data_IF_732369787842
#
_entry.id   IF_732369787842
#
_cell.length_a   1.000
_cell.length_b   1.000
_cell.length_c   1.000
_cell.angle_alpha   90.00
_cell.angle_beta   90.00
_cell.angle_gamma   90.00
#
_symmetry.space_group_name_H-M   'P 1'
#
loop_
_entity.id
_entity.type
_entity.pdbx_description
1 polymer ?
#
# COMPACT_ATOMS: atom_id res chain seq x y z
N UNK A 1 44.76 -26.18 -3.83
CA UNK A 1 43.49 -26.19 -3.24
C UNK A 1 42.51 -24.60 -3.67
N UNK A 2 41.95 -24.55 -4.07
CA UNK A 2 41.21 -22.93 -4.45
C UNK A 2 40.85 -22.72 -3.37
N UNK A 3 40.71 -21.52 -2.52
CA UNK A 3 39.90 -21.17 -1.65
C UNK A 3 39.04 -20.26 -1.80
N UNK A 4 37.62 -21.07 -2.15
CA UNK A 4 36.30 -20.72 -2.32
C UNK A 4 36.16 -19.57 -1.53
N UNK A 5 36.41 -18.21 -2.13
CA UNK A 5 35.84 -17.05 -1.23
C UNK A 5 34.62 -16.65 -1.65
N UNK A 6 34.10 -17.35 -1.17
CA UNK A 6 32.34 -16.47 -1.65
C UNK A 6 32.42 -15.26 -0.19
N UNK A 7 32.56 -14.24 -0.32
CA UNK A 7 32.42 -12.86 0.21
C UNK A 7 31.92 -11.73 -0.13
N UNK A 8 30.59 -11.78 -0.88
CA UNK A 8 30.18 -10.84 -2.05
C UNK A 8 28.85 -10.78 -1.61
N UNK A 9 27.94 -10.56 -0.84
CA UNK A 9 26.57 -10.53 -0.26
C UNK A 9 26.69 -9.56 0.43
N UNK A 10 27.03 -8.65 1.11
CA UNK A 10 27.33 -7.74 2.32
C UNK A 10 27.33 -6.52 1.84
N UNK A 11 27.67 -6.17 0.66
CA UNK A 11 27.69 -4.78 -0.01
C UNK A 11 26.36 -4.41 -0.58
N UNK A 12 25.97 -5.12 -1.27
CA UNK A 12 24.70 -4.78 -1.61
C UNK A 12 23.44 -4.48 -1.29
N UNK A 13 23.41 -4.31 0.01
CA UNK A 13 22.46 -3.74 0.67
C UNK A 13 23.02 -2.12 1.20
N UNK A 14 23.69 -1.61 1.13
CA UNK A 14 24.39 -0.50 1.26
C UNK A 14 23.95 0.33 -0.20
N UNK A 15 23.82 -0.20 -1.23
CA UNK A 15 23.52 0.65 -2.71
C UNK A 15 22.02 1.00 -2.84
N UNK A 16 20.89 0.53 -2.42
CA UNK A 16 19.37 0.49 -2.27
C UNK A 16 19.12 2.04 -1.92
N UNK A 17 18.88 2.67 -2.25
CA UNK A 17 18.27 4.22 -1.73
C UNK A 17 17.00 4.08 -0.65
N UNK A 18 17.06 4.85 0.49
CA UNK A 18 15.70 4.59 1.21
C UNK A 18 14.74 3.75 0.78
N UNK A 19 13.66 3.29 1.75
CA UNK A 19 12.65 2.46 1.03
C UNK A 19 11.32 3.44 0.68
N UNK A 20 10.64 3.26 -0.39
CA UNK A 20 9.54 4.18 -0.62
C UNK A 20 8.10 4.10 0.28
N UNK A 21 7.77 5.35 0.43
CA UNK A 21 6.66 5.69 1.70
C UNK A 21 5.85 5.17 1.52
N UNK A 22 4.86 4.91 1.94
CA UNK A 22 3.58 3.94 1.74
C UNK A 22 2.71 5.62 1.90
N UNK A 23 1.91 5.78 0.54
CA UNK A 23 1.12 6.71 0.20
C UNK A 23 -0.18 6.83 1.45
N UNK A 24 -1.12 5.75 2.08
CA UNK A 24 -1.58 6.36 3.21
C UNK A 24 -1.16 5.56 4.89
N UNK A 25 -0.36 4.96 5.14
CA UNK A 25 0.16 4.68 6.88
C UNK A 25 1.07 5.26 6.70
N UNK A 26 2.18 6.35 5.75
CA UNK A 26 3.63 6.57 5.70
C UNK A 26 4.49 6.12 6.55
N UNK A 27 4.36 4.27 6.58
CA UNK A 27 5.78 4.08 6.94
C UNK A 27 6.22 3.96 5.74
N UNK A 28 7.51 3.18 5.38
CA UNK A 28 8.92 2.37 4.45
C UNK A 28 8.16 1.11 3.95
N UNK A 29 7.92 0.89 2.90
CA UNK A 29 7.86 0.18 2.15
C UNK A 29 9.30 -0.74 1.86
N UNK A 30 9.91 -1.74 2.61
CA UNK A 30 11.57 -2.32 2.25
C UNK A 30 10.77 -3.01 1.10
N UNK A 31 12.16 -4.10 0.22
CA UNK A 31 11.44 -4.15 -1.35
C UNK A 31 10.95 -5.78 -1.05
N UNK A 32 11.09 -6.12 0.17
CA UNK A 32 10.63 -7.51 0.63
C UNK A 32 9.17 -7.46 0.95
N UNK A 33 8.66 -6.79 1.20
CA UNK A 33 7.48 -6.53 1.93
C UNK A 33 6.02 -5.57 1.08
N UNK A 34 5.23 -7.04 0.83
CA UNK A 34 4.24 -6.82 -0.10
C UNK A 34 3.77 -5.51 -0.46
N UNK A 35 3.77 -5.19 -1.85
CA UNK A 35 3.37 -3.64 -2.11
C UNK A 35 2.54 -3.76 -3.78
N UNK A 36 1.79 -3.01 -4.04
CA UNK A 36 0.82 -2.61 -5.21
C UNK A 36 0.92 -1.00 -5.56
N UNK A 37 0.82 -0.80 -6.67
CA UNK A 37 0.71 0.24 -6.81
C UNK A 37 -1.21 0.72 -7.51
N UNK A 38 -0.92 1.75 -7.22
CA UNK A 38 -3.28 2.04 -6.83
C UNK A 38 -2.96 3.74 -7.56
N UNK A 39 -4.14 3.14 -8.25
CA UNK A 39 -4.62 4.49 -9.23
C UNK A 39 -5.66 5.52 -8.68
N UNK A 40 -4.94 6.51 -7.98
CA UNK A 40 -6.01 7.62 -7.34
C UNK A 40 -7.17 7.82 -7.88
N UNK A 41 -7.65 7.68 -8.98
CA UNK A 41 -8.58 7.52 -10.08
C UNK A 41 -8.73 6.24 -10.68
N UNK A 42 -9.38 5.77 -10.05
CA UNK A 42 -9.88 4.39 -11.26
C UNK A 42 -10.02 3.97 -12.57
N UNK A 43 -9.12 3.36 -13.16
CA UNK A 43 -9.22 3.04 -14.78
C UNK A 43 -10.74 2.93 -15.38
N UNK A 44 -11.67 2.56 -14.36
CA UNK A 44 -12.74 2.29 -14.97
C UNK A 44 -13.67 3.63 -14.74
N UNK A 45 -12.67 4.77 -14.05
CA UNK A 45 -13.66 6.35 -13.57
C UNK A 45 -12.49 6.94 -15.12
N UNK A 46 -11.41 6.52 -16.12
CA UNK A 46 -10.52 7.72 -16.75
C UNK A 46 -9.31 7.44 -16.58
N UNK A 47 -9.19 6.88 -15.24
CA UNK A 47 -7.61 7.03 -14.90
C UNK A 47 -6.68 6.22 -14.89
N UNK A 48 -6.67 5.68 -16.10
CA UNK A 48 -5.46 4.73 -16.72
C UNK A 48 -4.31 5.80 -16.83
N UNK A 49 -3.90 6.69 -17.10
CA UNK A 49 -2.93 7.11 -17.25
C UNK A 49 -2.74 8.40 -16.67
N UNK A 50 -3.90 8.32 -15.40
CA UNK A 50 -4.15 9.06 -14.29
C UNK A 50 -2.68 8.93 -13.21
N UNK A 51 -2.54 9.88 -11.83
CA UNK A 51 -1.63 9.55 -10.92
C UNK A 51 -1.27 8.86 -10.47
N UNK A 52 -0.54 7.42 -10.22
CA UNK A 52 -0.60 6.14 -8.90
C UNK A 52 0.74 6.49 -8.58
N UNK A 53 -0.11 5.60 -7.06
CA UNK A 53 0.92 5.92 -5.48
C UNK A 53 1.40 4.42 -5.39
N UNK A 54 2.28 3.95 -4.29
CA UNK A 54 2.41 3.09 -4.51
C UNK A 54 2.22 2.84 -2.42
N UNK A 55 1.73 1.57 -2.61
CA UNK A 55 1.03 1.05 -1.03
C UNK A 55 1.92 -0.25 -0.48
N UNK A 56 1.83 -0.52 0.43
CA UNK A 56 1.59 -2.02 0.98
C UNK A 56 0.35 -2.73 0.73
N UNK A 57 0.09 -3.61 0.52
CA UNK A 57 -1.10 -4.62 0.27
C UNK A 57 -2.03 -4.55 1.22
N UNK A 58 -1.50 -4.46 2.45
CA UNK A 58 -2.56 -4.31 3.16
C UNK A 58 -3.16 -2.78 3.40
N UNK A 59 -2.66 -1.58 2.88
CA UNK A 59 -3.40 -0.61 2.83
C UNK A 59 -3.86 -0.47 1.65
N UNK A 60 -3.80 -0.86 0.43
CA UNK A 60 -4.54 -0.91 -1.31
C UNK A 60 -5.54 -1.83 -0.51
N UNK A 61 -5.91 -3.20 0.14
CA UNK A 61 -7.00 -3.73 0.52
C UNK A 61 -7.89 -3.00 1.28
N UNK A 62 -7.33 -1.83 2.28
CA UNK A 62 -8.58 -1.31 3.32
C UNK A 62 -8.96 -0.02 2.45
N UNK A 63 -8.37 0.46 1.26
CA UNK A 63 -9.25 1.21 0.52
C UNK A 63 -9.98 0.65 -0.41
N UNK A 64 -10.04 -0.73 -1.09
CA UNK A 64 -10.97 -1.06 -1.78
C UNK A 64 -11.93 -1.66 -0.82
N UNK A 65 -12.09 -1.88 0.52
CA UNK A 65 -12.58 -2.44 1.55
C UNK A 65 -13.52 -1.49 1.89
N UNK A 66 -13.39 -0.26 1.87
CA UNK A 66 -13.36 1.10 2.48
C UNK A 66 -14.18 1.64 1.40
N UNK A 67 -13.99 2.22 0.10
CA UNK A 67 -14.39 3.29 -0.83
C UNK A 67 -14.75 2.64 -2.06
N UNK A 68 -15.97 3.15 -2.77
CA UNK A 68 -16.37 2.11 -3.89
C UNK A 68 -15.53 3.20 -5.27
N UNK A 69 -15.39 2.75 -6.10
CA UNK A 69 -14.52 3.39 -7.80
C UNK A 69 -14.98 4.51 -7.66
N UNK A 70 -16.91 5.01 -7.20
CA UNK A 70 -17.09 6.37 -7.73
C UNK A 70 -16.64 7.05 -6.89
N UNK A 71 -16.32 6.82 -5.52
CA UNK A 71 -16.33 7.79 -3.99
C UNK A 71 -15.20 7.86 -4.32
N UNK A 72 -14.27 6.56 -4.61
CA UNK A 72 -12.40 7.36 -4.70
C UNK A 72 -12.78 8.11 -5.68
N UNK A 73 -12.79 8.22 -7.38
CA UNK A 73 -12.71 9.33 -7.92
C UNK A 73 -13.12 10.35 -8.02
N UNK A 74 -14.09 10.61 -7.30
CA UNK A 74 -14.68 11.99 -6.77
C UNK A 74 -14.38 12.77 -5.60
N UNK A 75 -14.02 12.42 -4.91
CA UNK A 75 -13.79 12.68 -3.45
C UNK A 75 -12.62 12.46 -3.02
N UNK A 76 -12.07 11.08 -3.17
CA UNK A 76 -10.64 10.66 -2.80
C UNK A 76 -9.49 10.46 -3.25
N UNK A 77 -9.46 11.26 -4.42
CA UNK A 77 -8.11 11.40 -5.71
C UNK A 77 -6.84 11.64 -5.23
N UNK A 78 -6.75 11.72 -4.06
CA UNK A 78 -5.42 12.37 -3.54
C UNK A 78 -4.65 11.61 -2.12
N UNK A 79 -3.23 11.10 -2.05
CA UNK A 79 -3.12 10.94 -0.94
C UNK A 79 -4.03 11.17 0.16
N UNK A 80 -3.47 12.66 0.14
CA UNK A 80 -4.67 13.63 1.54
C UNK A 80 -5.59 13.14 1.75
N UNK A 81 -6.76 13.35 0.63
CA UNK A 81 -7.60 12.90 0.63
C UNK A 81 -8.29 11.61 1.47
N UNK A 82 -7.44 10.33 0.91
CA UNK A 82 -7.31 9.23 1.52
C UNK A 82 -7.15 9.46 2.70
N UNK A 83 -6.29 9.72 3.20
CA UNK A 83 -5.70 9.99 4.53
C UNK A 83 -7.01 11.24 5.26
N UNK A 84 -7.34 11.66 5.50
CA UNK A 84 -8.59 12.05 5.74
C UNK A 84 -10.24 10.96 5.75
N UNK A 85 -9.90 10.30 4.95
CA UNK A 85 -11.53 9.78 5.00
C UNK A 85 -11.26 8.93 6.75
N UNK A 86 -12.89 8.71 7.48
CA UNK A 86 -12.81 8.92 8.74
C UNK A 86 -11.94 7.22 9.07
N UNK A 87 -12.68 6.28 8.51
CA UNK A 87 -12.23 4.72 8.24
C UNK A 87 -10.60 4.27 8.05
N UNK A 88 -10.16 4.98 7.18
CA UNK A 88 -8.99 4.72 6.66
C UNK A 88 -7.99 5.48 7.36
N UNK A 89 -8.22 7.02 7.88
CA UNK A 89 -7.72 7.51 9.25
C UNK A 89 -7.01 6.55 10.47
N UNK A 90 -8.27 5.82 10.92
CA UNK A 90 -8.23 5.37 11.75
C UNK A 90 -7.45 3.86 11.73
N UNK A 91 -7.23 3.71 10.38
CA UNK A 91 -6.77 2.89 10.18
C UNK A 91 -5.39 2.63 9.49
N UNK A 92 -5.22 3.81 9.13
CA UNK A 92 -3.88 3.91 8.87
C UNK A 92 -3.11 4.58 10.22
N UNK A 93 -3.10 5.14 11.01
CA UNK A 93 -3.31 5.61 12.70
C UNK A 93 -2.71 4.10 13.74
N UNK A 94 -3.65 2.97 13.28
CA UNK A 94 -3.49 1.93 13.69
C UNK A 94 -2.17 0.73 12.83
N UNK A 95 -2.30 1.15 12.32
CA UNK A 95 -1.03 -0.08 11.46
C UNK A 95 0.51 1.06 11.53
N UNK A 96 0.26 2.26 11.23
CA UNK A 96 1.14 3.15 11.53
C UNK A 96 2.08 2.52 12.60
N UNK A 97 1.94 2.15 13.44
CA UNK A 97 2.27 1.27 15.01
C UNK A 97 3.39 0.11 15.02
N UNK A 98 2.78 -0.26 13.65
CA UNK A 98 3.24 -1.92 13.00
C UNK A 98 4.51 -1.74 12.50
N UNK A 99 5.35 -2.90 12.45
CA UNK A 99 6.33 -3.23 11.48
C UNK A 99 6.10 -3.27 10.14
N UNK A 100 6.90 -2.75 9.29
CA UNK A 100 6.71 -2.37 7.86
C UNK A 100 5.60 -4.01 6.98
N UNK A 101 6.23 -5.30 7.61
CA UNK A 101 5.74 -6.20 7.10
C UNK A 101 4.86 -6.66 7.79
N UNK A 102 3.80 -6.16 8.63
CA UNK A 102 2.60 -6.39 9.32
C UNK A 102 1.75 -6.76 8.32
N UNK A 103 1.14 -7.79 8.08
CA UNK A 103 -0.23 -8.42 7.65
C UNK A 103 -1.39 -8.91 8.39
N UNK A 104 -2.21 -8.07 8.37
CA UNK A 104 -3.81 -8.74 8.65
C UNK A 104 -4.67 -8.79 7.62
N UNK A 105 -5.71 -9.84 7.83
CA UNK A 105 -7.03 -10.04 7.09
C UNK A 105 -8.02 -8.71 7.10
N UNK A 106 -7.88 -7.95 5.98
CA UNK A 106 -8.70 -6.29 5.52
C UNK A 106 -10.43 -6.78 5.78
N UNK A 107 -11.09 -6.79 6.48
CA UNK A 107 -12.81 -7.51 6.79
C UNK A 107 -13.19 -6.82 5.00
N UNK A 108 -13.86 -7.71 4.31
CA UNK A 108 -14.64 -7.12 2.72
C UNK A 108 -15.57 -5.86 3.14
N UNK A 109 -16.11 -5.66 1.88
CA UNK A 109 -16.52 -4.05 1.84
C UNK A 109 -17.75 -4.58 2.63
N UNK A 110 -18.29 -3.23 3.69
CA UNK A 110 -19.51 -3.38 3.87
C UNK A 110 -21.13 -3.51 3.58
N UNK A 111 -21.49 -4.83 3.43
CA UNK A 111 -22.88 -4.79 2.61
C UNK A 111 -22.84 -5.87 1.36
N UNK A 112 -21.58 -6.21 1.26
CA UNK A 112 -21.59 -7.74 0.06
C UNK A 112 -22.02 -9.12 1.50
N UNK A 113 -23.63 -9.73 0.92
CA UNK A 113 -23.72 -11.04 1.47
C UNK A 113 -22.42 -11.45 0.61
N UNK A 114 -21.85 -12.65 1.39
CA UNK A 114 -21.57 -13.94 1.01
C UNK A 114 -22.28 -14.30 0.08
N UNK A 115 -22.47 -15.06 -0.98
CA UNK A 115 -23.55 -15.20 -1.77
C UNK A 115 -23.24 -16.98 -1.57
N UNK A 116 -23.66 -17.63 -0.86
CA UNK A 116 -23.38 -19.43 -0.83
C UNK A 116 -23.64 -19.64 -1.86
#
# INVERSE_FOLDING_TARGET
MARKTWVEDEDEAELAGPDPVCALCLRPIPADVPQSMHHLIPKLKGGRNGPTVLLHDICHKEIHATLKESELARNFSTPEALREHPRLQKFAEWVAKRPPEFLSKVPGPPGRRRKD
#
